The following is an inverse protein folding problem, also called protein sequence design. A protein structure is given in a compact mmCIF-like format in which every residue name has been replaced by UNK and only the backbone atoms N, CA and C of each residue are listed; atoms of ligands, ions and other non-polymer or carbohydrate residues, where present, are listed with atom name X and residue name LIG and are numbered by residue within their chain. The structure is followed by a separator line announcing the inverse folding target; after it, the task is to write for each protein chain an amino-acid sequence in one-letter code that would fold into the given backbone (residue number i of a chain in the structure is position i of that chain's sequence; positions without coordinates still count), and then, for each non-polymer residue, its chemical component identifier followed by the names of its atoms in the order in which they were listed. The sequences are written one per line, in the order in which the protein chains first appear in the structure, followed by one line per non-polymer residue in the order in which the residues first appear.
data_IF_574237631381
#
_entry.id   IF_574237631381
#
_cell.length_a   1.000
_cell.length_b   1.000
_cell.length_c   1.000
_cell.angle_alpha   90.00
_cell.angle_beta   90.00
_cell.angle_gamma   90.00
#
_symmetry.space_group_name_H-M   'P 1'
#
loop_
_entity.id
_entity.type
_entity.pdbx_description
1 polymer ?
#
# COMPACT_ATOMS: atom_id res chain seq x y z
N UNK A 1 0.05 1.03 25.96
CA UNK A 1 -1.46 0.08 25.06
C UNK A 1 -0.76 -1.06 23.93
N UNK A 2 0.14 -0.83 23.04
CA UNK A 2 0.37 -1.89 22.01
C UNK A 2 1.68 -2.88 22.88
N UNK A 3 2.41 -2.10 23.60
CA UNK A 3 3.33 -2.53 24.41
C UNK A 3 3.14 -3.22 25.80
N UNK A 4 2.02 -2.94 25.99
CA UNK A 4 1.01 -3.32 27.34
C UNK A 4 0.43 -4.64 26.73
N UNK A 5 0.67 -5.48 25.63
CA UNK A 5 -0.08 -6.26 25.31
C UNK A 5 -1.39 -6.48 25.21
N UNK A 6 -1.89 -5.05 25.25
CA UNK A 6 -3.98 -4.98 25.54
C UNK A 6 -4.38 -4.38 23.97
N UNK A 7 -3.66 -4.83 22.80
CA UNK A 7 -4.25 -4.39 21.66
C UNK A 7 -3.06 -5.09 20.82
N UNK A 8 -3.38 -6.23 20.21
CA UNK A 8 -2.43 -7.34 19.67
C UNK A 8 -3.02 -7.70 18.08
N UNK A 9 -4.11 -6.89 17.40
CA UNK A 9 -4.40 -6.87 16.13
C UNK A 9 -4.34 -5.46 15.68
N UNK A 10 -3.91 -5.07 14.62
CA UNK A 10 -4.16 -3.58 13.83
C UNK A 10 -5.86 -3.62 13.38
N UNK A 11 -6.38 -4.71 13.47
CA UNK A 11 -7.76 -4.75 13.15
C UNK A 11 -8.73 -4.34 14.51
N UNK A 12 -8.38 -4.00 15.90
CA UNK A 12 -8.76 -3.60 16.76
C UNK A 12 -8.69 -2.16 16.99
N UNK A 13 -7.42 -1.46 16.37
CA UNK A 13 -6.75 0.08 16.24
C UNK A 13 -7.79 0.52 15.34
N UNK A 14 -8.27 0.10 14.15
CA UNK A 14 -9.05 0.62 13.12
C UNK A 14 -10.38 0.19 13.56
N UNK A 15 -10.78 -0.25 14.20
CA UNK A 15 -12.28 -0.80 14.85
C UNK A 15 -12.73 0.23 15.52
N UNK A 16 -11.97 0.91 16.57
CA UNK A 16 -11.72 1.44 17.59
C UNK A 16 -11.53 3.30 17.17
N UNK A 17 -11.42 3.69 15.55
CA UNK A 17 -11.38 4.41 14.82
C UNK A 17 -9.86 5.22 15.23
N UNK A 18 -8.68 4.68 15.95
CA UNK A 18 -7.34 5.40 15.69
C UNK A 18 -6.79 4.88 14.46
N UNK A 19 -5.53 6.00 14.92
CA UNK A 19 -4.53 6.10 13.22
C UNK A 19 -2.92 5.62 14.39
N UNK A 20 -2.79 4.90 13.30
CA UNK A 20 -1.16 5.31 14.01
C UNK A 20 -0.38 6.08 13.86
N UNK A 21 0.31 6.44 15.11
CA UNK A 21 1.28 7.19 15.19
C UNK A 21 2.69 7.18 15.21
N UNK A 22 3.19 5.69 15.38
CA UNK A 22 4.27 5.43 15.28
C UNK A 22 4.45 4.44 14.09
N UNK A 23 5.42 4.19 13.40
CA UNK A 23 5.69 2.79 12.51
C UNK A 23 6.01 1.91 13.23
N UNK A 24 6.91 1.81 14.36
CA UNK A 24 7.53 0.80 14.96
C UNK A 24 6.09 0.09 16.02
N UNK A 25 4.83 0.51 15.51
CA UNK A 25 3.88 -0.28 16.38
C UNK A 25 2.72 -1.18 14.80
N UNK A 26 3.13 -0.75 13.61
CA UNK A 26 3.27 -1.72 12.57
C UNK A 26 4.39 -3.07 12.62
N UNK A 27 5.61 -2.47 12.95
CA UNK A 27 6.32 -3.82 12.82
C UNK A 27 6.08 -4.99 13.66
N UNK A 28 5.75 -4.46 15.20
CA UNK A 28 5.56 -4.85 15.92
C UNK A 28 4.03 -6.03 16.29
N UNK A 29 3.20 -5.31 15.00
CA UNK A 29 1.97 -6.04 15.21
C UNK A 29 2.10 -7.03 13.42
N UNK A 30 2.93 -6.70 12.74
CA UNK A 30 2.90 -7.19 11.57
C UNK A 30 4.44 -7.53 11.07
N UNK A 31 5.08 -8.81 11.72
CA UNK A 31 6.52 -9.00 11.47
C UNK A 31 6.79 -9.56 9.96
N UNK A 32 5.55 -9.76 8.64
CA UNK A 32 6.09 -10.01 7.74
C UNK A 32 5.78 -8.66 6.93
N UNK A 33 6.20 -8.32 6.84
CA UNK A 33 5.75 -6.97 6.10
C UNK A 33 7.16 -6.73 4.99
N UNK A 34 6.63 -7.04 4.01
CA UNK A 34 7.60 -6.84 2.38
C UNK A 34 7.55 -5.04 2.42
N UNK A 35 8.58 -4.48 1.81
CA UNK A 35 8.73 -3.15 1.14
C UNK A 35 9.11 -3.32 -0.26
N UNK A 36 8.23 -2.50 -0.86
CA UNK A 36 8.69 -2.48 -2.26
C UNK A 36 9.02 -0.83 -3.10
N UNK A 37 9.60 -0.77 -3.87
CA UNK A 37 9.93 0.95 -4.00
C UNK A 37 9.41 0.74 -5.61
N UNK A 38 7.98 1.72 -5.38
CA UNK A 38 6.80 1.57 -6.93
C UNK A 38 7.99 2.71 -7.80
N UNK A 39 8.55 3.58 -7.22
CA UNK A 39 9.53 4.75 -8.17
C UNK A 39 10.31 5.30 -7.59
N UNK A 40 11.46 6.61 -8.17
CA UNK A 40 11.99 7.53 -7.64
C UNK A 40 12.14 8.30 -8.59
N UNK A 41 11.73 9.35 -8.65
CA UNK A 41 12.29 10.75 -9.11
C UNK A 41 12.73 11.89 -8.68
N UNK A 42 13.49 12.76 -9.76
CA UNK A 42 14.37 13.14 -9.19
C UNK A 42 13.50 15.07 -9.35
N UNK A 43 13.18 15.54 -8.60
CA UNK A 43 12.19 16.55 -7.82
C UNK A 43 13.53 18.07 -8.05
N UNK A 44 13.29 18.62 -8.78
CA UNK A 44 14.37 20.57 -8.82
C UNK A 44 13.17 21.36 -8.47
N UNK A 45 13.84 22.29 -7.52
CA UNK A 45 13.31 23.51 -7.54
C UNK A 45 14.15 24.59 -7.59
N UNK A 46 13.70 25.38 -8.89
CA UNK A 46 14.93 27.03 -8.83
C UNK A 46 14.62 27.76 -7.98
N UNK A 47 15.97 28.08 -7.65
CA UNK A 47 15.55 29.40 -6.55
C UNK A 47 17.20 30.38 -7.08
N UNK A 48 17.22 31.51 -6.57
CA UNK A 48 18.09 32.97 -7.20
C UNK A 48 18.98 32.43 -7.09
N UNK A 49 19.67 31.69 -6.03
CA UNK A 49 21.26 30.70 -6.02
C UNK A 49 21.43 29.89 -6.97
N UNK A 50 20.51 29.21 -7.61
CA UNK A 50 20.48 27.90 -8.34
C UNK A 50 19.72 27.20 -8.27
N UNK A 51 19.96 25.68 -9.21
CA UNK A 51 18.56 24.44 -8.47
C UNK A 51 18.82 23.68 -7.51
N UNK A 52 18.38 23.45 -6.73
CA UNK A 52 18.23 22.39 -5.66
C UNK A 52 17.00 21.30 -5.95
N UNK A 53 18.08 20.11 -6.09
CA UNK A 53 17.79 18.75 -6.59
C UNK A 53 17.46 17.75 -5.34
N UNK A 54 16.35 17.28 -5.60
CA UNK A 54 16.01 16.38 -4.39
C UNK A 54 15.46 15.13 -4.99
N UNK A 55 15.31 14.11 -4.22
CA UNK A 55 14.54 12.61 -4.66
C UNK A 55 13.43 12.45 -3.74
N UNK A 56 12.28 12.21 -4.78
CA UNK A 56 11.36 11.62 -4.14
C UNK A 56 10.86 10.24 -4.80
N UNK A 57 10.84 9.66 -3.51
CA UNK A 57 10.94 7.91 -3.57
C UNK A 57 8.65 7.32 -3.26
N UNK A 58 8.32 6.44 -3.67
CA UNK A 58 7.32 6.37 -3.42
C UNK A 58 7.69 4.81 -2.77
N UNK A 59 6.71 4.32 -1.68
CA UNK A 59 7.23 3.30 -1.68
C UNK A 59 6.04 2.50 -1.17
N UNK A 60 5.83 1.30 -1.58
CA UNK A 60 3.92 0.26 -1.18
C UNK A 60 5.02 -0.49 -0.15
N UNK A 61 4.43 -0.84 1.28
CA UNK A 61 4.61 -1.59 2.31
C UNK A 61 3.40 -2.56 2.44
N UNK A 62 3.27 -3.95 2.43
CA UNK A 62 2.17 -5.00 2.39
C UNK A 62 2.85 -6.17 3.10
N UNK A 63 1.86 -6.88 3.60
CA UNK A 63 2.02 -8.52 4.00
C UNK A 63 1.01 -9.39 3.45
N UNK A 64 0.75 -9.42 2.13
CA UNK A 64 0.14 -10.29 1.40
C UNK A 64 -0.73 -10.80 1.71
N UNK A 65 -1.15 -10.28 2.73
CA UNK A 65 -2.38 -10.92 3.55
C UNK A 65 -3.77 -10.21 4.26
N UNK A 66 -3.87 -9.07 3.29
CA UNK A 66 -4.63 -7.42 3.13
C UNK A 66 -4.19 -6.55 4.01
N UNK A 67 -2.85 -6.41 4.12
CA UNK A 67 -2.61 -5.03 4.85
C UNK A 67 -1.83 -4.20 3.69
N UNK A 68 -1.80 -3.06 3.37
CA UNK A 68 -1.11 -2.17 2.74
C UNK A 68 -1.38 -0.94 2.64
N UNK A 69 -0.01 -0.12 3.29
CA UNK A 69 0.50 0.85 3.29
C UNK A 69 1.29 1.55 2.05
N UNK A 70 1.17 2.84 1.52
CA UNK A 70 1.44 3.64 0.63
C UNK A 70 1.98 5.14 1.25
N UNK A 71 3.28 5.11 0.67
CA UNK A 71 3.87 6.20 1.59
C UNK A 71 4.57 7.60 0.46
N UNK A 72 5.33 8.55 0.78
CA UNK A 72 6.24 9.35 -0.26
C UNK A 72 7.14 10.12 0.61
N UNK A 73 8.20 10.03 0.23
CA UNK A 73 9.38 10.58 1.06
C UNK A 73 10.06 11.73 -0.20
N UNK A 74 10.59 12.78 0.26
CA UNK A 74 11.40 13.28 -0.10
C UNK A 74 12.93 13.79 0.22
N UNK A 75 14.23 13.02 0.07
CA UNK A 75 15.37 14.04 1.02
C UNK A 75 15.92 14.17 -0.36
N UNK A 76 17.39 14.63 0.20
CA UNK A 76 18.39 14.86 -0.98
C UNK A 76 19.14 13.50 -1.29
N UNK A 77 19.16 12.59 -0.35
CA UNK A 77 19.58 11.54 -1.11
C UNK A 77 18.69 10.19 -1.31
N UNK A 78 18.37 9.57 -2.29
CA UNK A 78 17.83 8.67 -2.64
C UNK A 78 17.29 7.75 -1.37
N UNK A 79 18.30 6.99 -0.72
CA UNK A 79 18.50 6.21 0.44
C UNK A 79 17.43 6.77 1.39
N UNK A 80 18.10 8.25 2.07
CA UNK A 80 17.10 8.76 3.02
C UNK A 80 15.11 9.02 2.55
N UNK A 81 14.95 8.90 1.31
CA UNK A 81 14.15 9.63 0.48
C UNK A 81 13.18 7.83 0.69
N UNK A 82 13.91 6.80 0.91
CA UNK A 82 13.30 5.42 0.50
C UNK A 82 12.81 5.48 2.02
N UNK A 83 13.84 5.59 2.87
CA UNK A 83 13.27 4.92 4.51
C UNK A 83 12.21 6.36 5.08
N UNK A 84 12.30 7.56 4.52
CA UNK A 84 11.17 8.62 5.15
C UNK A 84 9.74 8.08 3.90
N UNK A 85 9.78 7.44 3.12
CA UNK A 85 8.45 7.19 2.21
C UNK A 85 8.40 5.21 3.21
N UNK A 86 9.35 4.76 3.49
CA UNK A 86 8.61 3.62 4.30
C UNK A 86 7.92 3.78 5.51
N UNK A 87 8.42 4.87 6.09
CA UNK A 87 7.85 5.19 7.29
C UNK A 87 6.71 6.01 7.33
N UNK A 88 6.53 6.39 6.00
CA UNK A 88 4.83 7.33 5.73
C UNK A 88 4.06 6.47 5.46
N UNK A 89 4.44 4.95 4.34
CA UNK A 89 3.94 4.30 4.19
C UNK A 89 3.18 3.09 5.64
N UNK A 90 4.04 2.89 6.77
CA UNK A 90 3.79 2.30 7.75
C UNK A 90 2.38 3.04 8.60
N UNK A 91 2.99 4.76 8.50
CA UNK A 91 1.97 5.18 8.72
C UNK A 91 0.00 5.35 8.80
N UNK A 92 0.54 5.31 7.08
CA UNK A 92 -0.92 5.19 5.96
C UNK A 92 -1.27 3.55 5.83
N UNK A 93 -0.99 2.86 6.30
CA UNK A 93 -1.15 1.21 6.47
C UNK A 93 -3.03 1.58 6.15
N UNK A 94 -3.63 0.31 5.95
CA UNK A 94 -5.30 0.17 5.76
C UNK A 94 -5.36 -1.14 5.40
N UNK A 95 -6.58 -1.97 5.46
CA UNK A 95 -7.07 -2.88 5.68
C UNK A 95 -7.66 -3.28 3.83
N UNK A 96 -7.48 -4.06 3.51
CA UNK A 96 -8.06 -4.58 2.18
C UNK A 96 -8.93 -5.65 2.31
N UNK A 97 -10.36 -5.32 2.09
CA UNK A 97 -10.82 -6.77 1.91
C UNK A 97 -11.19 -7.50 0.50
N UNK A 98 -10.20 -8.56 0.69
CA UNK A 98 -10.18 -10.02 -0.18
C UNK A 98 -11.68 -10.41 -0.13
N UNK A 99 -12.20 -11.02 -1.17
CA UNK A 99 -13.61 -12.10 -1.78
C UNK A 99 -12.81 -12.84 -2.97
N UNK A 100 -14.59 -13.11 -3.48
CA UNK A 100 -14.04 -13.91 -4.45
C UNK A 100 -15.84 -13.00 -4.87
N UNK A 101 -15.53 -12.35 -6.04
CA UNK A 101 -16.61 -11.21 -6.65
C UNK A 101 -17.16 -11.41 -7.79
N UNK A 102 -16.06 -12.40 -8.82
CA UNK A 102 -16.31 -12.68 -9.94
C UNK A 102 -17.57 -13.54 -10.18
N UNK A 103 -18.45 -13.19 -11.19
CA UNK A 103 -19.57 -13.97 -11.56
C UNK A 103 -19.03 -15.46 -11.78
N UNK A 104 -17.87 -15.24 -12.87
CA UNK A 104 -17.37 -16.71 -13.37
C UNK A 104 -16.72 -17.46 -12.25
N UNK A 105 -16.70 -16.93 -10.70
CA UNK A 105 -15.84 -18.13 -10.03
C UNK A 105 -16.67 -17.81 -8.45
N UNK A 106 -17.00 -19.18 -8.38
CA UNK A 106 -17.82 -19.04 -6.92
C UNK A 106 -16.99 -20.55 -5.65
N UNK A 107 -15.58 -19.88 -5.91
CA UNK A 107 -15.07 -20.54 -4.95
C UNK A 107 -14.83 -19.88 -3.63
N UNK A 108 -15.59 -19.05 -3.70
CA UNK A 108 -15.15 -18.44 -1.93
C UNK A 108 -14.40 -17.66 -1.61
N UNK A 109 -13.11 -17.97 -1.90
CA UNK A 109 -11.87 -17.53 -1.30
C UNK A 109 -11.55 -16.51 -1.46
N UNK A 110 -10.61 -15.63 -1.01
CA UNK A 110 -10.25 -14.48 -0.83
C UNK A 110 -9.36 -14.67 -1.94
N UNK A 111 -8.89 -14.83 -3.10
CA UNK A 111 -8.11 -14.10 -4.18
C UNK A 111 -8.64 -13.31 -4.89
N UNK A 112 -9.92 -12.49 -4.79
CA UNK A 112 -9.63 -11.85 -5.96
C UNK A 112 -10.41 -10.36 -4.84
N UNK A 113 -10.81 -9.62 -5.51
CA UNK A 113 -11.78 -8.27 -4.56
C UNK A 113 -13.61 -8.83 -4.95
N UNK A 114 -14.18 -8.55 -3.52
CA UNK A 114 -15.99 -8.81 -3.15
C UNK A 114 -16.22 -8.26 -4.37
N UNK A 115 -16.45 -7.15 -5.20
CA UNK A 115 -16.76 -6.22 -5.74
C UNK A 115 -15.96 -5.74 -6.62
N UNK A 116 -16.37 -4.84 -7.66
CA UNK A 116 -16.13 -4.07 -8.91
C UNK A 116 -15.45 -2.73 -7.85
N UNK A 117 -14.33 -2.03 -7.91
CA UNK A 117 -14.04 -1.15 -7.14
C UNK A 117 -13.63 0.27 -8.01
N UNK A 118 -14.27 1.65 -7.90
CA UNK A 118 -13.86 2.48 -8.60
C UNK A 118 -12.75 3.57 -7.63
N UNK A 119 -11.73 3.53 -8.15
CA UNK A 119 -10.59 4.86 -7.40
C UNK A 119 -10.80 6.17 -8.34
N UNK A 120 -11.11 7.28 -7.88
CA UNK A 120 -10.94 8.60 -8.32
C UNK A 120 -9.95 9.38 -7.73
N UNK A 121 -9.00 10.14 -8.43
CA UNK A 121 -8.10 10.92 -7.80
C UNK A 121 -7.85 12.24 -9.22
N UNK A 122 -7.96 13.85 -8.65
CA UNK A 122 -8.05 14.63 -9.66
C UNK A 122 -8.70 13.74 -11.17
N UNK A 123 -8.10 14.17 -11.99
CA UNK A 123 -8.65 13.49 -13.51
C UNK A 123 -8.38 12.18 -13.49
N UNK A 124 -7.84 11.22 -12.97
CA UNK A 124 -7.78 10.06 -13.12
C UNK A 124 -8.63 9.17 -12.39
N UNK A 125 -9.03 8.07 -13.16
CA UNK A 125 -10.06 7.41 -12.89
C UNK A 125 -9.27 5.45 -12.68
N UNK A 126 -9.44 5.18 -11.60
CA UNK A 126 -8.73 3.60 -11.59
C UNK A 126 -9.92 2.71 -11.43
N UNK A 127 -9.99 1.91 -11.83
CA UNK A 127 -11.26 0.65 -11.79
C UNK A 127 -10.54 -0.60 -11.73
N UNK A 128 -10.97 -1.28 -10.75
CA UNK A 128 -10.59 -2.36 -10.45
C UNK A 128 -11.76 -3.45 -10.62
N UNK A 129 -11.79 -4.66 -11.15
CA UNK A 129 -12.90 -5.31 -10.99
C UNK A 129 -12.49 -6.73 -11.01
N UNK A 130 -13.23 -7.96 -10.15
CA UNK A 130 -12.57 -9.12 -10.02
C UNK A 130 -12.57 -9.86 -11.11
N UNK A 131 -11.82 -11.12 -10.75
CA UNK A 131 -11.21 -11.90 -11.83
C UNK A 131 -11.50 -13.37 -11.51
N UNK A 132 -11.93 -14.07 -12.06
CA UNK A 132 -11.94 -15.44 -11.81
C UNK A 132 -10.59 -16.04 -11.43
N UNK A 133 -10.43 -17.27 -10.88
CA UNK A 133 -9.29 -18.10 -10.32
C UNK A 133 -8.71 -18.49 -11.14
N UNK A 134 -7.01 -18.08 -11.41
CA UNK A 134 -6.01 -18.60 -12.55
C UNK A 134 -6.28 -17.62 -13.89
N UNK A 135 -7.09 -16.20 -13.47
CA UNK A 135 -7.15 -15.16 -14.84
C UNK A 135 -5.12 -14.07 -14.24
N UNK A 136 -4.86 -14.40 -12.90
CA UNK A 136 -3.40 -13.32 -12.61
C UNK A 136 -4.08 -11.97 -12.52
N UNK A 137 -2.97 -10.62 -12.34
CA UNK A 137 -3.15 -9.50 -11.88
C UNK A 137 -2.83 -9.03 -13.37
N UNK A 138 -4.05 -8.45 -14.28
CA UNK A 138 -4.22 -7.72 -15.51
C UNK A 138 -4.12 -6.22 -15.04
N UNK A 139 -3.04 -5.35 -14.49
CA UNK A 139 -3.14 -4.03 -14.58
C UNK A 139 -1.58 -3.35 -15.26
N UNK A 140 -1.33 -2.39 -14.89
CA UNK A 140 0.06 -1.53 -14.76
C UNK A 140 1.29 -1.88 -13.74
N UNK A 141 2.06 -2.21 -14.28
CA UNK A 141 3.65 -2.48 -13.34
C UNK A 141 3.19 -1.77 -11.78
N UNK A 142 3.39 -0.60 -11.82
CA UNK A 142 2.66 -0.35 -10.72
C UNK A 142 1.58 -0.42 -9.53
N UNK A 143 0.46 -0.63 -10.15
CA UNK A 143 -0.54 -1.28 -10.20
C UNK A 143 -0.33 -3.08 -9.55
N UNK A 144 0.27 -3.61 -10.65
CA UNK A 144 0.42 -5.03 -9.87
C UNK A 144 1.21 -4.91 -8.80
N UNK A 145 2.18 -4.72 -8.50
CA UNK A 145 3.45 -4.38 -7.51
C UNK A 145 2.28 -4.28 -6.15
N UNK A 146 1.23 -3.07 -6.29
CA UNK A 146 0.25 -2.82 -4.85
C UNK A 146 -0.78 -4.06 -4.52
N UNK A 147 -1.14 -4.34 -5.98
CA UNK A 147 -1.97 -5.63 -5.86
C UNK A 147 -1.40 -6.94 -5.04
N UNK A 148 -0.16 -7.32 -5.86
CA UNK A 148 0.58 -8.19 -4.97
C UNK A 148 0.67 -8.05 -3.86
N UNK A 149 1.24 -7.07 -3.16
CA UNK A 149 1.24 -6.70 -1.53
C UNK A 149 0.42 -6.86 -0.59
N UNK A 150 -0.63 -6.13 -1.57
CA UNK A 150 -2.41 -6.84 -1.12
C UNK A 150 -2.72 -7.79 -0.53
N UNK A 151 -2.29 -9.23 -1.66
CA UNK A 151 -2.56 -10.60 -1.44
C UNK A 151 -3.66 -10.53 -2.40
N UNK A 152 -4.06 -9.36 -3.42
CA UNK A 152 -4.61 -9.64 -4.02
C UNK A 152 -4.12 -10.80 -5.51
N UNK A 153 -4.00 -11.88 -5.96
CA UNK A 153 -4.20 -12.88 -7.02
C UNK A 153 -4.28 -12.72 -8.41
N UNK A 154 -5.97 -12.20 -8.51
CA UNK A 154 -6.66 -12.22 -9.75
C UNK A 154 -7.44 -11.27 -9.59
N UNK A 155 -7.47 -10.08 -10.60
CA UNK A 155 -8.46 -8.92 -10.81
C UNK A 155 -7.41 -8.38 -12.52
N UNK A 156 -8.39 -7.33 -12.91
CA UNK A 156 -8.14 -7.06 -14.03
C UNK A 156 -8.89 -5.43 -13.77
#
# INVERSE_FOLDING_TARGET
MVVDGKINNLNEIFAEGMKVREPQIVDMLLPNLEEEVINVSLVQKQSDAGEKSRFKAIVAVGNRDGYLGLGAGKAAQVRNAIEKAAADARLNITIIRRGCGSWECGCGQPHSMPFETVGKRGSVKVKIIPGPRGLGLVASEDAKLILKLAGVRDCW
#
